data_IF_414004224199
#
_entry.id   IF_414004224199
#
_cell.length_a   1.000
_cell.length_b   1.000
_cell.length_c   1.000
_cell.angle_alpha   90.00
_cell.angle_beta   90.00
_cell.angle_gamma   90.00
#
_symmetry.space_group_name_H-M   'P 1'
#
loop_
_entity.id
_entity.type
_entity.pdbx_description
1 polymer ?
#
# COMPACT_ATOMS: atom_id res chain seq x y z
N UNK A 1 8.41 -4.89 14.81
CA UNK A 1 8.28 -4.48 13.12
C UNK A 1 7.75 -5.83 12.69
N UNK A 2 7.19 -6.70 12.41
CA UNK A 2 7.36 -8.17 11.59
C UNK A 2 7.40 -7.99 10.18
N UNK A 3 7.74 -8.52 9.13
CA UNK A 3 7.68 -8.97 8.01
C UNK A 3 6.95 -9.76 7.58
N UNK A 4 5.98 -9.73 6.42
CA UNK A 4 5.02 -10.69 5.60
C UNK A 4 5.45 -10.90 3.99
N UNK A 5 5.61 -11.95 3.64
CA UNK A 5 5.90 -12.04 2.04
C UNK A 5 4.72 -13.50 1.55
N UNK A 6 4.14 -12.59 0.12
CA UNK A 6 3.32 -13.18 -0.44
C UNK A 6 4.18 -14.00 -1.91
N UNK A 7 3.73 -14.47 -2.53
CA UNK A 7 3.89 -14.68 -3.79
C UNK A 7 2.70 -15.42 -4.72
N UNK A 8 2.47 -14.65 -5.47
CA UNK A 8 1.18 -14.44 -6.73
C UNK A 8 1.35 -15.07 -8.14
N UNK A 9 0.90 -15.88 -8.52
CA UNK A 9 1.04 -16.06 -10.47
C UNK A 9 0.77 -14.36 -10.72
N UNK A 10 1.46 -13.91 -11.67
CA UNK A 10 0.68 -13.16 -12.76
C UNK A 10 0.05 -13.34 -13.52
N UNK A 11 -0.32 -14.53 -13.69
CA UNK A 11 -0.90 -15.28 -15.24
C UNK A 11 -2.24 -13.84 -15.74
N UNK A 12 -2.64 -13.72 -16.89
CA UNK A 12 -3.19 -12.77 -17.59
C UNK A 12 -3.14 -11.01 -16.95
N UNK A 13 -1.91 -11.13 -16.52
CA UNK A 13 -1.88 -8.94 -16.24
C UNK A 13 -0.98 -8.77 -17.64
N UNK A 14 -1.52 -7.91 -18.36
CA UNK A 14 -0.87 -7.31 -19.33
C UNK A 14 0.24 -6.12 -18.91
N UNK A 15 0.97 -6.39 -19.14
CA UNK A 15 2.73 -5.27 -18.48
C UNK A 15 2.62 -4.81 -19.73
N UNK A 16 2.20 -4.34 -20.77
CA UNK A 16 2.84 -3.21 -22.03
C UNK A 16 2.62 -2.24 -21.76
N UNK A 17 1.79 -1.83 -20.47
CA UNK A 17 1.79 -0.26 -20.24
C UNK A 17 3.12 0.36 -19.47
N UNK A 18 4.04 -0.64 -19.10
CA UNK A 18 5.29 -0.53 -18.52
C UNK A 18 5.93 0.01 -19.49
N UNK A 19 7.01 1.46 -18.98
CA UNK A 19 7.91 1.48 -19.86
C UNK A 19 9.19 1.37 -20.09
N UNK A 20 9.45 1.04 -18.98
CA UNK A 20 10.45 0.21 -18.09
C UNK A 20 10.59 -1.29 -17.93
N UNK A 21 11.62 -1.91 -17.94
CA UNK A 21 11.14 -3.48 -17.29
C UNK A 21 10.77 -3.56 -15.99
N UNK A 22 9.82 -4.38 -15.89
CA UNK A 22 9.08 -4.40 -14.42
C UNK A 22 9.21 -4.75 -13.21
N UNK A 23 10.81 -5.16 -13.20
CA UNK A 23 11.36 -4.59 -11.71
C UNK A 23 12.00 -3.38 -11.55
N UNK A 24 11.29 -2.48 -12.05
CA UNK A 24 11.68 -0.90 -12.02
C UNK A 24 10.23 -0.48 -11.50
N UNK A 25 9.34 -1.46 -10.95
CA UNK A 25 7.95 -0.81 -10.56
C UNK A 25 7.85 -1.37 -9.45
N UNK A 26 7.83 -0.55 -7.99
CA UNK A 26 7.13 -0.40 -6.95
C UNK A 26 5.53 -0.21 -6.70
N UNK A 27 4.82 -1.25 -6.21
CA UNK A 27 3.20 -1.07 -6.36
C UNK A 27 3.52 -0.57 -4.41
N UNK A 28 2.62 0.22 -3.84
CA UNK A 28 2.68 0.88 -2.82
C UNK A 28 1.48 1.52 -2.00
N UNK A 29 0.73 1.31 -1.20
CA UNK A 29 0.17 1.37 -0.17
C UNK A 29 0.17 1.84 1.47
N UNK A 30 -0.32 2.56 2.01
CA UNK A 30 0.02 2.29 3.64
C UNK A 30 -1.52 1.93 4.44
N UNK A 31 -1.24 1.49 5.62
CA UNK A 31 -2.88 1.76 6.60
C UNK A 31 -2.00 2.52 7.80
N UNK A 32 -3.16 3.14 8.59
CA UNK A 32 -3.13 4.52 9.62
C UNK A 32 -3.96 4.57 10.02
N UNK A 33 -3.77 4.62 11.57
CA UNK A 33 -5.00 4.81 12.35
C UNK A 33 -5.76 5.96 12.28
N UNK A 34 -5.31 6.63 11.15
CA UNK A 34 -5.93 7.87 11.08
C UNK A 34 -5.88 8.83 9.75
N UNK A 35 -6.44 10.31 9.26
CA UNK A 35 -5.53 10.75 8.39
C UNK A 35 -5.17 11.50 8.55
N UNK A 36 -4.42 12.17 9.71
CA UNK A 36 -3.57 13.17 9.99
C UNK A 36 -2.38 12.30 10.31
N UNK A 37 -1.00 12.21 9.43
CA UNK A 37 -0.11 12.02 9.74
C UNK A 37 0.62 12.40 11.07
N UNK A 38 -0.03 13.53 11.74
CA UNK A 38 0.91 14.23 13.09
C UNK A 38 0.36 13.86 14.09
N UNK A 39 -1.16 12.80 13.62
CA UNK A 39 -1.56 12.61 15.14
C UNK A 39 -2.33 11.29 14.76
N UNK A 40 -1.69 9.99 13.97
CA UNK A 40 -2.26 8.99 13.90
C UNK A 40 -1.00 8.55 13.75
N UNK A 41 -0.70 7.07 14.14
CA UNK A 41 0.10 6.19 13.48
C UNK A 41 0.15 5.44 12.26
N UNK A 42 1.46 5.54 11.67
CA UNK A 42 1.62 4.16 10.47
C UNK A 42 1.68 3.09 11.15
N UNK A 43 0.93 1.71 10.62
CA UNK A 43 0.59 0.73 11.30
C UNK A 43 1.22 -0.61 10.05
N UNK A 44 1.44 0.00 8.90
CA UNK A 44 1.41 -0.83 8.09
C UNK A 44 1.94 -0.22 6.67
N UNK A 45 3.24 -0.93 5.71
CA UNK A 45 3.08 -0.20 4.48
C UNK A 45 3.11 -2.01 3.64
N UNK A 46 2.07 -1.58 3.10
CA UNK A 46 2.00 -2.52 1.61
C UNK A 46 3.20 -2.26 0.37
N UNK A 47 4.01 -3.01 -0.21
CA UNK A 47 4.60 -3.12 -1.14
C UNK A 47 4.55 -4.37 -2.22
N UNK A 48 4.52 -4.43 -3.62
CA UNK A 48 4.41 -5.02 -4.54
C UNK A 48 5.48 -5.38 -5.53
N UNK A 49 6.52 -6.52 -6.15
CA UNK A 49 7.56 -6.24 -6.57
C UNK A 49 6.88 -7.25 -7.82
N UNK A 50 7.31 -6.67 -9.14
CA UNK A 50 6.82 -7.58 -9.86
C UNK A 50 8.45 -8.80 -10.52
N UNK A 51 8.35 -10.28 -10.22
CA UNK A 51 9.64 -11.39 -10.25
C UNK A 51 9.37 -11.66 -12.07
N UNK A 52 10.34 -11.68 -12.47
CA UNK A 52 10.56 -12.35 -13.86
C UNK A 52 9.39 -12.01 -14.70
N UNK A 53 8.58 -11.28 -14.94
CA UNK A 53 7.56 -11.00 -15.32
C UNK A 53 6.35 -11.94 -15.17
N UNK A 54 6.53 -13.03 -14.46
CA UNK A 54 5.83 -14.11 -14.10
C UNK A 54 4.80 -14.04 -12.67
N UNK A 55 5.10 -13.53 -11.96
CA UNK A 55 5.30 -13.31 -10.41
C UNK A 55 5.11 -12.31 -9.44
N UNK A 56 4.11 -11.93 -8.49
CA UNK A 56 3.41 -10.73 -7.97
C UNK A 56 4.23 -10.96 -6.26
N UNK A 57 5.15 -10.99 -5.93
CA UNK A 57 5.69 -10.54 -4.67
C UNK A 57 5.50 -9.43 -3.63
N UNK A 58 3.94 -9.84 -3.26
CA UNK A 58 3.88 -8.75 -2.18
C UNK A 58 4.30 -8.54 -0.52
N UNK A 59 4.53 -7.93 -0.37
CA UNK A 59 5.71 -7.46 1.33
C UNK A 59 4.68 -6.64 1.49
N UNK A 60 4.43 -7.00 3.07
CA UNK A 60 4.32 -6.33 4.09
C UNK A 60 4.62 -5.78 5.55
N UNK A 61 5.14 -4.49 5.56
CA UNK A 61 5.79 -4.46 6.98
C UNK A 61 4.46 -3.72 8.15
N UNK A 62 4.93 -5.07 8.62
CA UNK A 62 3.84 -4.15 10.16
C UNK A 62 4.27 -3.66 11.14
N UNK A 63 3.91 -2.75 12.22
CA UNK A 63 3.61 -2.76 13.51
C UNK A 63 3.40 -3.18 14.43
N UNK A 64 4.02 -4.15 14.55
CA UNK A 64 3.26 -5.40 15.23
C UNK A 64 2.98 -4.76 17.07
N UNK A 65 4.08 -4.08 17.62
CA UNK A 65 3.91 -3.15 18.48
C UNK A 65 3.38 -2.26 18.91
N UNK A 66 3.23 -1.19 18.14
CA UNK A 66 3.14 0.22 17.76
C UNK A 66 3.80 1.19 18.31
N UNK A 67 4.82 1.00 18.01
CA UNK A 67 6.66 1.37 18.66
C UNK A 67 7.44 1.28 17.59
N UNK A 68 7.10 0.63 16.26
CA UNK A 68 8.42 0.07 15.58
C UNK A 68 7.86 1.02 14.35
N UNK A 69 6.92 1.73 14.13
CA UNK A 69 6.95 2.89 12.91
C UNK A 69 8.14 3.48 12.26
N UNK A 70 9.32 3.98 13.71
CA UNK A 70 10.67 4.05 12.50
C UNK A 70 11.49 2.95 11.84
N UNK A 71 11.03 1.82 11.96
CA UNK A 71 11.86 0.82 11.84
C UNK A 71 11.24 0.31 10.46
N UNK A 72 9.62 0.68 9.98
CA UNK A 72 9.29 0.41 9.05
C UNK A 72 9.67 1.57 7.82
N UNK A 73 10.02 3.06 8.53
CA UNK A 73 10.20 3.43 7.92
C UNK A 73 11.59 3.22 7.50
N UNK A 74 12.25 3.08 8.26
CA UNK A 74 13.69 2.88 7.70
C UNK A 74 13.77 1.96 6.87
N UNK A 75 13.36 0.40 7.27
CA UNK A 75 13.10 -0.36 5.98
C UNK A 75 13.07 0.07 4.60
N UNK A 76 11.57 0.53 4.25
CA UNK A 76 10.80 1.12 3.20
C UNK A 76 11.90 1.77 2.41
N UNK A 77 12.57 2.92 3.23
CA UNK A 77 13.66 3.72 2.88
C UNK A 77 14.67 3.29 1.53
N UNK A 78 15.42 2.03 2.32
CA UNK A 78 16.24 0.65 1.78
C UNK A 78 16.04 0.55 0.51
N UNK A 79 14.09 -0.11 0.20
CA UNK A 79 13.69 -0.84 -1.09
C UNK A 79 13.27 0.40 -1.87
N UNK A 80 12.79 1.63 -1.22
CA UNK A 80 12.37 2.61 -2.35
C UNK A 80 13.32 2.92 -3.49
N UNK A 81 14.91 2.76 -2.76
CA UNK A 81 15.86 3.21 -3.41
C UNK A 81 16.10 2.56 -4.64
N UNK A 82 15.78 1.06 -4.87
CA UNK A 82 16.26 0.38 -6.11
C UNK A 82 15.07 0.52 -6.90
N UNK A 83 13.88 1.26 -6.88
CA UNK A 83 12.69 1.10 -8.08
C UNK A 83 13.08 2.82 -8.55
N UNK A 84 12.35 2.99 -9.92
CA UNK A 84 12.15 4.40 -10.67
C UNK A 84 10.45 4.68 -10.47
N UNK A 85 9.87 3.72 -10.60
CA UNK A 85 8.05 3.66 -10.64
C UNK A 85 7.69 3.60 -9.44
N UNK A 86 7.00 4.47 -8.45
CA UNK A 86 5.93 3.86 -7.41
C UNK A 86 4.73 4.04 -8.05
N UNK A 87 4.07 3.03 -8.05
CA UNK A 87 2.58 2.87 -8.03
C UNK A 87 1.52 2.99 -7.32
N UNK A 88 0.76 3.91 -6.66
CA UNK A 88 -0.15 3.89 -5.72
C UNK A 88 -1.46 4.15 -6.42
N UNK A 89 -2.64 3.19 -5.87
CA UNK A 89 -4.14 4.14 -5.78
C UNK A 89 -4.54 5.43 -5.30
N UNK A 90 -4.54 6.76 -5.42
CA UNK A 90 -5.06 8.25 -4.47
C UNK A 90 -3.52 8.54 -3.62
N UNK A 91 -2.34 7.73 -3.91
CA UNK A 91 -1.30 8.20 -3.03
C UNK A 91 -0.56 9.13 -3.40
N UNK A 92 -0.44 10.03 -4.69
CA UNK A 92 -0.31 11.26 -4.46
C UNK A 92 -1.01 12.26 -3.56
N UNK A 93 -1.64 12.60 -2.93
CA UNK A 93 -2.88 13.00 -2.07
C UNK A 93 -3.03 12.54 -1.10
N UNK A 94 -2.63 11.45 -0.78
CA UNK A 94 -2.28 10.86 0.75
C UNK A 94 -1.20 9.97 1.09
N UNK A 95 -1.13 8.70 0.48
CA UNK A 95 0.15 7.94 1.26
C UNK A 95 1.51 8.58 0.97
N UNK A 96 1.93 9.45 -0.39
CA UNK A 96 3.25 9.92 -0.32
C UNK A 96 3.40 11.05 0.93
N UNK A 97 2.20 12.38 0.80
CA UNK A 97 2.04 13.20 1.70
C UNK A 97 2.37 12.65 3.38
N UNK A 98 1.50 11.60 3.38
CA UNK A 98 1.23 10.83 5.11
C UNK A 98 3.39 10.80 5.39
N UNK A 99 3.29 9.25 4.45
CA UNK A 99 4.73 8.94 5.02
C UNK A 99 5.92 10.18 4.71
N UNK A 100 5.85 11.09 4.09
CA UNK A 100 7.05 12.28 3.74
C UNK A 100 6.81 12.92 5.24
N UNK A 101 5.27 13.25 5.65
CA UNK A 101 5.46 13.91 7.02
C UNK A 101 5.73 13.03 8.25
N UNK A 102 5.53 11.53 8.01
CA UNK A 102 6.32 10.39 9.51
C UNK A 102 7.78 10.46 9.29
N UNK A 103 8.68 10.80 7.88
CA UNK A 103 9.66 10.62 8.01
C UNK A 103 10.39 12.08 8.08
N UNK A 104 10.02 13.13 8.54
CA UNK A 104 10.04 14.25 9.10
C UNK A 104 9.85 14.22 10.69
N UNK A 105 8.73 13.81 10.99
CA UNK A 105 8.98 13.45 12.37
C UNK A 105 9.91 12.65 13.14
N UNK A 106 9.86 11.59 12.81
CA UNK A 106 10.85 10.56 12.73
C UNK A 106 12.59 10.70 12.11
N UNK A 107 12.45 12.51 12.06
CA UNK A 107 14.16 12.88 11.75
C UNK A 107 14.76 12.16 10.63
N UNK A 108 14.22 11.61 9.78
CA UNK A 108 14.77 10.09 8.76
C UNK A 108 14.75 10.98 7.43
N UNK A 109 15.76 10.82 7.16
CA UNK A 109 15.51 11.49 5.49
C UNK A 109 15.53 10.70 4.29
N UNK A 110 14.53 11.43 3.76
CA UNK A 110 14.31 10.58 2.52
C UNK A 110 14.23 11.21 1.13
N UNK A 111 14.46 10.90 -0.20
CA UNK A 111 14.22 11.64 -1.34
C UNK A 111 13.04 10.77 -2.45
N UNK A 112 12.20 11.41 -2.78
CA UNK A 112 11.42 11.32 -3.69
C UNK A 112 11.68 11.52 -5.45
N UNK A 113 12.98 12.53 -5.44
CA UNK A 113 13.05 13.22 -6.72
C UNK A 113 13.33 12.61 -7.18
N UNK A 114 14.10 11.50 -7.23
CA UNK A 114 14.42 10.29 -8.36
C UNK A 114 13.08 9.07 -8.89
N UNK A 115 12.00 9.41 -7.88
CA UNK A 115 10.88 8.92 -8.17
C UNK A 115 9.51 9.28 -9.23
N UNK A 116 9.37 8.82 -9.94
CA UNK A 116 8.16 9.00 -11.07
C UNK A 116 6.60 8.32 -10.43
N UNK A 117 6.14 9.24 -9.41
CA UNK A 117 4.38 8.65 -8.97
C UNK A 117 3.59 8.30 -10.18
N UNK A 118 3.22 7.37 -10.46
CA UNK A 118 2.02 6.77 -11.18
C UNK A 118 0.74 6.59 -10.48
N UNK A 119 0.12 7.40 -9.80
CA UNK A 119 -1.36 7.28 -9.16
C UNK A 119 -2.31 6.91 -10.44
N UNK A 120 -2.57 5.88 -10.05
CA UNK A 120 -3.81 5.21 -10.84
C UNK A 120 -4.87 5.85 -10.61
N UNK A 121 -5.58 6.06 -9.56
CA UNK A 121 -6.60 7.30 -9.40
C UNK A 121 -6.55 7.96 -10.38
N UNK A 122 -5.51 9.21 -9.97
CA UNK A 122 -5.77 10.31 -11.26
C UNK A 122 -5.69 10.07 -12.86
N UNK A 123 -4.91 8.37 -13.44
CA UNK A 123 -5.31 8.08 -14.39
C UNK A 123 -6.34 8.13 -15.04
N UNK A 124 -7.42 7.25 -14.33
CA UNK A 124 -8.63 6.73 -14.08
C UNK A 124 -9.41 7.75 -13.93
N UNK A 125 -9.80 8.87 -13.24
CA UNK A 125 -10.83 8.92 -12.47
C UNK A 125 -11.28 9.94 -13.95
N UNK A 126 -10.81 10.81 -14.83
CA UNK A 126 -11.26 11.37 -16.36
C UNK A 126 -12.19 10.59 -16.63
N UNK A 127 -12.03 9.14 -16.41
CA UNK A 127 -13.19 8.89 -17.23
C UNK A 127 -14.21 7.36 -16.21
N UNK A 128 -14.84 8.07 -15.06
CA UNK A 128 -15.49 8.18 -14.49
C UNK A 128 -16.75 8.08 -15.20
N UNK A 129 -17.40 8.85 -16.24
CA UNK A 129 -18.78 8.93 -16.97
C UNK A 129 -18.70 7.60 -17.86
N UNK A 130 -17.17 7.29 -18.39
CA UNK A 130 -17.38 6.11 -19.24
C UNK A 130 -17.39 5.13 -18.62
N UNK A 131 -17.02 4.76 -17.91
CA UNK A 131 -16.96 3.38 -16.92
C UNK A 131 -18.20 3.81 -15.98
N UNK A 132 -19.91 4.24 -16.29
CA UNK A 132 -20.84 4.59 -15.92
C UNK A 132 -20.98 4.06 -14.46
N UNK A 133 -20.03 4.64 -13.72
CA UNK A 133 -19.66 4.73 -12.06
C UNK A 133 -20.17 5.80 -11.55
N UNK A 134 -20.64 5.56 -10.36
CA UNK A 134 -20.99 6.36 -8.86
C UNK A 134 -19.41 6.66 -8.36
N UNK A 135 -18.84 5.56 -7.93
CA UNK A 135 -17.76 5.51 -7.11
C UNK A 135 -16.39 5.22 -7.88
N UNK A 136 -15.43 5.90 -7.70
CA UNK A 136 -13.68 5.65 -8.36
C UNK A 136 -12.97 5.19 -7.08
N UNK A 137 -13.83 4.64 -6.00
CA UNK A 137 -13.06 3.89 -4.91
C UNK A 137 -12.46 2.62 -5.28
N UNK A 138 -11.26 2.17 -5.10
CA UNK A 138 -10.50 0.98 -5.31
C UNK A 138 -11.14 -0.61 -5.29
N UNK A 139 -12.07 -0.33 -4.33
CA UNK A 139 -12.90 -1.34 -4.15
C UNK A 139 -14.35 -1.46 -5.58
N UNK A 140 -14.52 -0.30 -5.58
CA UNK A 140 -15.64 -0.44 -7.02
C UNK A 140 -14.90 -1.08 -7.97
N UNK A 141 -13.82 -0.95 -8.22
CA UNK A 141 -13.12 -0.68 -9.76
C UNK A 141 -13.00 -2.23 -9.65
N UNK A 142 -12.04 -2.69 -8.72
CA UNK A 142 -12.17 -3.99 -8.45
C UNK A 142 -13.19 -4.99 -8.84
N UNK A 143 -14.67 -4.92 -7.85
CA UNK A 143 -15.41 -5.36 -8.28
C UNK A 143 -15.56 -5.12 -9.85
N UNK A 144 -15.64 -3.88 -11.20
CA UNK A 144 -15.57 -4.11 -12.48
C UNK A 144 -14.74 -4.90 -13.40
N UNK A 145 -13.67 -4.94 -12.13
CA UNK A 145 -12.66 -6.11 -13.15
C UNK A 145 -12.98 -7.43 -12.98
N UNK A 146 -14.09 -7.91 -11.81
CA UNK A 146 -14.33 -8.98 -11.28
C UNK A 146 -13.21 -9.72 -10.23
N UNK A 147 -12.57 -9.23 -9.52
CA UNK A 147 -12.09 -9.11 -8.54
C UNK A 147 -12.82 -8.62 -7.45
N UNK A 148 -13.58 -9.87 -6.49
CA UNK A 148 -14.04 -10.53 -5.77
C UNK A 148 -13.02 -10.64 -4.31
N UNK A 149 -13.45 -9.67 -3.55
CA UNK A 149 -12.34 -9.76 -2.11
C UNK A 149 -13.58 -10.85 -1.44
N UNK A 150 -12.76 -11.44 -0.42
CA UNK A 150 -13.66 -12.26 -0.05
C UNK A 150 -14.21 -11.73 1.44
N UNK A 151 -13.46 -10.90 1.77
CA UNK A 151 -14.44 -9.89 3.08
C UNK A 151 -13.85 -8.25 2.61
N UNK A 152 -14.62 -7.38 2.79
CA UNK A 152 -14.88 -5.80 2.56
C UNK A 152 -14.63 -5.47 4.00
N UNK A 153 -13.58 -4.68 4.59
CA UNK A 153 -13.32 -4.21 5.90
C UNK A 153 -13.42 -2.66 5.86
N UNK A 154 -13.70 -2.39 6.29
CA UNK A 154 -14.12 -0.68 6.42
C UNK A 154 -12.81 -0.04 6.63
N UNK A 155 -11.87 1.36 6.51
CA UNK A 155 -10.99 1.50 6.97
C UNK A 155 -10.86 1.87 8.68
N UNK A 156 -11.91 2.72 9.13
CA UNK A 156 -12.53 2.12 10.69
C UNK A 156 -12.15 1.08 11.45
N UNK A 157 -12.81 -0.22 11.07
CA UNK A 157 -12.55 -0.89 11.34
C UNK A 157 -11.52 -1.74 11.54
N UNK A 158 -10.45 -1.46 10.52
CA UNK A 158 -9.04 -1.78 10.84
C UNK A 158 -8.48 -0.97 11.48
N UNK A 159 -8.60 -0.13 11.81
CA UNK A 159 -8.12 1.20 12.71
C UNK A 159 -8.29 0.59 14.75
N UNK A 160 -9.64 0.34 14.83
CA UNK A 160 -10.08 -0.42 15.79
C UNK A 160 -9.72 -1.91 16.01
N UNK A 161 -9.49 -2.89 15.15
CA UNK A 161 -8.56 -4.02 15.21
C UNK A 161 -7.20 -3.61 15.27
N UNK A 162 -6.46 -2.90 15.18
CA UNK A 162 -5.10 -2.53 15.06
C UNK A 162 -5.20 -2.26 16.91
N UNK A 163 -6.09 -1.52 17.06
CA UNK A 163 -5.47 -1.19 18.22
C UNK A 163 -5.81 -2.58 19.67
N UNK A 164 -7.23 -3.36 18.77
CA UNK A 164 -7.38 -4.26 19.78
C UNK A 164 -6.16 -5.25 19.66
N UNK A 165 -5.48 -5.80 18.44
CA UNK A 165 -4.42 -6.47 18.19
C UNK A 165 -3.51 -5.87 18.91
N UNK A 166 -2.87 -4.77 19.44
CA UNK A 166 -1.51 -4.53 20.22
C UNK A 166 -2.45 -4.52 21.65
N UNK A 167 -3.18 -4.50 22.05
CA UNK A 167 -3.68 -5.33 23.36
C UNK A 167 -3.76 -6.89 23.52
N UNK A 168 -3.92 -7.56 22.57
CA UNK A 168 -4.35 -9.14 23.22
C UNK A 168 -3.28 -9.91 21.82
N UNK A 169 -2.40 -9.12 21.20
CA UNK A 169 -1.87 -10.23 20.19
C UNK A 169 -2.85 -11.20 19.46
N UNK A 170 -4.02 -11.36 19.14
CA UNK A 170 -4.67 -11.84 19.11
C UNK A 170 -4.84 -12.47 17.40
N UNK A 171 -4.08 -13.28 16.72
CA UNK A 171 -3.74 -14.34 15.45
C UNK A 171 -4.84 -13.55 14.56
N UNK A 172 -6.30 -14.00 14.70
CA UNK A 172 -7.65 -13.69 14.00
C UNK A 172 -7.52 -12.29 13.57
N UNK A 173 -7.00 -11.26 14.51
CA UNK A 173 -7.12 -9.96 14.51
C UNK A 173 -5.84 -9.36 13.48
N UNK A 174 -4.89 -10.43 13.35
CA UNK A 174 -3.73 -10.15 12.83
C UNK A 174 -4.09 -10.65 11.36
N UNK A 175 -4.50 -12.11 11.43
CA UNK A 175 -4.51 -11.86 9.79
C UNK A 175 -5.96 -11.13 9.04
N UNK A 176 -6.39 -10.46 9.56
CA UNK A 176 -7.71 -9.48 8.92
C UNK A 176 -6.87 -8.37 8.66
N UNK A 177 -6.19 -7.87 9.89
CA UNK A 177 -5.07 -6.16 9.41
C UNK A 177 -4.23 -6.90 7.94
N UNK A 178 -3.55 -8.02 7.82
CA UNK A 178 -2.71 -8.95 6.88
C UNK A 178 -3.50 -9.02 5.84
N UNK A 179 -4.94 -9.49 5.50
CA UNK A 179 -6.00 -10.13 4.19
C UNK A 179 -6.06 -8.65 3.53
N UNK A 180 -6.32 -7.66 4.23
CA UNK A 180 -6.85 -6.27 3.60
C UNK A 180 -5.57 -5.73 2.53
N UNK A 181 -4.19 -6.11 2.54
CA UNK A 181 -3.68 -5.44 1.80
C UNK A 181 -2.96 -6.68 0.87
N UNK A 182 -4.01 -8.26 1.02
CA UNK A 182 -3.11 -8.87 -0.19
C UNK A 182 -3.78 -8.78 -1.76
#
# INVERSE_FOLDING_TARGET
>A
MIQYSYTMPLSSVNLNWMKETSDQYLFFDIETTGLSAARSDLYLIGYGTILNNEQLRITLLFNDDGCSEPKILAAFKEILSDYKYLVTYNGDTFDLPYIKEKYRQFRQEISFDSIISIDVYRKIRKYKKLLRRDSMKQSALESVMGMERDEFHSGGLLIDTYHDYLGTKDTQLLDMLLSHNK
#
